data_IF_608182455647
#
_entry.id   IF_608182455647
#
_cell.length_a   1.000
_cell.length_b   1.000
_cell.length_c   1.000
_cell.angle_alpha   90.00
_cell.angle_beta   90.00
_cell.angle_gamma   90.00
#
_symmetry.space_group_name_H-M   'P 1'
#
loop_
_entity.id
_entity.type
_entity.pdbx_description
1 polymer ?
#
# COMPACT_ATOMS: atom_id res chain seq x y z
N UNK A 1 12.99 -5.44 -12.25
CA UNK A 1 11.07 -5.30 -12.82
C UNK A 1 11.15 -4.98 -14.77
N UNK A 2 10.86 -6.32 -15.53
CA UNK A 2 11.00 -5.82 -16.82
C UNK A 2 9.16 -6.31 -17.19
N UNK A 3 9.02 -5.54 -18.52
CA UNK A 3 7.97 -6.03 -19.15
C UNK A 3 7.22 -6.93 -18.75
N UNK A 4 8.20 -7.99 -19.31
CA UNK A 4 7.78 -9.68 -19.36
C UNK A 4 7.33 -9.69 -17.79
N UNK A 5 8.17 -9.67 -16.66
CA UNK A 5 7.69 -10.13 -15.27
C UNK A 5 6.28 -9.11 -15.09
N UNK A 6 6.05 -7.89 -15.17
CA UNK A 6 4.38 -7.60 -14.94
C UNK A 6 3.41 -7.66 -15.74
N UNK A 7 3.19 -8.48 -17.29
CA UNK A 7 2.69 -9.22 -17.57
C UNK A 7 2.46 -10.40 -16.92
N UNK A 8 2.85 -11.05 -16.72
CA UNK A 8 3.15 -12.34 -15.79
C UNK A 8 2.36 -12.30 -14.59
N UNK A 9 2.76 -11.07 -13.89
CA UNK A 9 2.21 -10.64 -12.77
C UNK A 9 0.60 -10.47 -13.05
N UNK A 10 0.23 -9.91 -14.02
CA UNK A 10 -1.39 -9.19 -14.51
C UNK A 10 -2.40 -10.23 -14.96
N UNK A 11 -1.62 -10.84 -15.46
CA UNK A 11 -2.23 -12.65 -15.80
C UNK A 11 -2.49 -13.58 -14.81
N UNK A 12 -1.49 -13.59 -13.91
CA UNK A 12 -1.23 -14.38 -12.90
C UNK A 12 -2.41 -14.01 -11.55
N UNK A 13 -2.70 -12.42 -11.23
CA UNK A 13 -3.71 -11.83 -10.38
C UNK A 13 -4.93 -11.72 -11.02
N UNK A 14 -5.40 -11.79 -12.72
CA UNK A 14 -6.38 -11.97 -13.27
C UNK A 14 -7.03 -13.35 -12.73
N UNK A 15 -6.16 -14.57 -13.33
CA UNK A 15 -6.46 -15.68 -13.25
C UNK A 15 -6.62 -16.31 -12.01
N UNK A 16 -6.22 -15.46 -10.56
CA UNK A 16 -6.49 -16.16 -9.20
C UNK A 16 -8.33 -16.06 -8.77
N UNK A 17 -8.91 -16.97 -8.34
CA UNK A 17 -10.34 -17.49 -8.01
C UNK A 17 -10.48 -16.41 -6.72
N UNK A 18 -9.90 -16.27 -6.13
CA UNK A 18 -9.66 -15.39 -4.87
C UNK A 18 -9.45 -13.93 -5.15
N UNK A 19 -9.17 -13.28 -5.93
CA UNK A 19 -9.11 -12.22 -6.44
C UNK A 19 -9.46 -11.13 -5.57
N UNK A 20 -10.73 -11.86 -5.51
CA UNK A 20 -12.00 -10.54 -5.07
C UNK A 20 -11.47 -10.26 -3.35
N UNK A 21 -11.45 -11.42 -2.79
CA UNK A 21 -10.73 -11.62 -1.25
C UNK A 21 -9.69 -10.97 -0.83
N UNK A 22 -8.84 -11.14 -2.03
CA UNK A 22 -7.11 -10.74 -1.78
C UNK A 22 -7.17 -9.01 -1.97
N UNK A 23 -8.47 -8.84 -2.67
CA UNK A 23 -8.43 -7.17 -3.01
C UNK A 23 -8.66 -6.29 -1.91
N UNK A 24 -9.92 -7.15 -1.16
CA UNK A 24 -10.61 -6.55 0.33
C UNK A 24 -9.44 -6.70 0.89
N UNK A 25 -9.18 -8.19 1.11
CA UNK A 25 -7.73 -8.09 2.26
C UNK A 25 -6.55 -6.80 2.23
N UNK A 26 -5.78 -6.99 0.53
CA UNK A 26 -5.02 -5.87 0.37
C UNK A 26 -5.12 -4.73 1.14
N UNK A 27 -6.84 -4.19 0.24
CA UNK A 27 -7.25 -2.69 0.77
C UNK A 27 -7.29 -2.84 2.29
N UNK A 28 -8.12 -3.61 3.08
CA UNK A 28 -8.09 -3.51 4.57
C UNK A 28 -6.68 -3.40 5.09
N UNK A 29 -5.60 -4.44 4.50
CA UNK A 29 -4.36 -4.24 5.30
C UNK A 29 -3.73 -2.54 4.88
N UNK A 30 -3.83 -1.94 3.67
CA UNK A 30 -3.50 -0.74 3.89
C UNK A 30 -4.09 0.25 4.64
N UNK A 31 -5.15 0.44 4.40
CA UNK A 31 -5.98 1.17 5.52
C UNK A 31 -5.69 0.63 6.83
N UNK A 32 -5.12 -0.05 7.80
CA UNK A 32 -4.88 -0.64 8.87
C UNK A 32 -3.57 -0.16 9.46
N UNK A 33 -2.72 0.05 8.08
CA UNK A 33 -0.96 -0.05 8.04
C UNK A 33 -1.20 1.89 7.90
N UNK A 34 -1.28 2.44 7.01
CA UNK A 34 -1.46 3.65 6.33
C UNK A 34 -3.05 4.62 6.81
N UNK A 35 -3.16 4.43 7.53
CA UNK A 35 -4.59 5.12 7.80
C UNK A 35 -4.09 6.86 7.36
N UNK A 36 -4.94 7.83 7.33
CA UNK A 36 -4.33 9.06 6.86
C UNK A 36 -4.04 9.16 8.16
N UNK A 37 -4.32 9.17 9.41
CA UNK A 37 -3.91 9.44 10.72
C UNK A 37 -2.62 9.23 11.09
N UNK A 38 -2.27 7.96 10.90
CA UNK A 38 -0.81 7.77 10.78
C UNK A 38 0.08 8.08 9.79
N UNK A 39 -0.58 8.79 9.06
CA UNK A 39 0.67 9.31 7.87
C UNK A 39 0.82 10.88 8.42
N UNK A 40 -0.40 11.26 8.80
CA UNK A 40 -0.25 12.49 9.33
C UNK A 40 0.69 12.73 10.49
N UNK A 41 0.47 11.87 11.57
CA UNK A 41 1.05 12.26 12.71
C UNK A 41 2.19 12.15 12.28
N UNK A 42 3.00 10.96 11.47
CA UNK A 42 4.67 10.89 10.75
C UNK A 42 5.08 12.36 10.15
N UNK A 43 4.07 12.46 9.19
CA UNK A 43 4.59 13.78 9.03
C UNK A 43 4.79 15.19 9.69
N UNK A 44 3.74 15.39 10.78
CA UNK A 44 3.95 16.21 12.17
C UNK A 44 5.01 15.89 12.82
N UNK A 45 5.65 14.44 13.40
CA UNK A 45 6.84 14.13 13.56
C UNK A 45 8.21 14.66 13.20
N UNK A 46 7.92 14.29 11.20
CA UNK A 46 9.37 14.81 10.95
C UNK A 46 8.83 16.95 10.74
N UNK A 47 8.14 17.34 10.38
CA UNK A 47 8.40 18.45 10.19
C UNK A 47 8.98 19.68 11.83
N UNK A 48 8.48 18.65 12.93
CA UNK A 48 8.97 19.56 13.82
C UNK A 48 10.25 19.02 14.12
N UNK A 49 10.90 17.45 14.27
CA UNK A 49 11.77 17.63 13.74
C UNK A 49 13.23 18.65 12.97
N UNK A 50 12.57 18.64 12.21
CA UNK A 50 13.30 19.66 11.04
C UNK A 50 13.20 21.20 11.22
N UNK A 51 11.73 21.73 12.27
CA UNK A 51 11.65 23.13 12.25
C UNK A 51 12.08 23.54 14.17
N UNK A 52 11.56 22.63 15.36
CA UNK A 52 11.89 23.09 16.21
C UNK A 52 13.43 22.59 16.99
N UNK A 53 14.31 22.92 15.86
CA UNK A 53 15.40 22.75 16.50
C UNK A 53 15.92 24.06 17.06
#
# INVERSE_FOLDING_TARGET
MSSDSIINDINRALADKERHQIAEKAKSLVFSKYSWENVAQRFEEQMKSWFDK
#
